data_IF_819741072275
#
_entry.id   IF_819741072275
#
_cell.length_a   1.000
_cell.length_b   1.000
_cell.length_c   1.000
_cell.angle_alpha   90.00
_cell.angle_beta   90.00
_cell.angle_gamma   90.00
#
_symmetry.space_group_name_H-M   'P 1'
#
loop_
_entity.id
_entity.type
_entity.pdbx_description
1 polymer ?
#
# COMPACT_ATOMS: atom_id res chain seq x y z
N UNK A 1 -15.45 25.46 23.32
CA UNK A 1 -14.94 25.30 22.09
C UNK A 1 -14.36 26.11 21.01
N UNK A 2 -13.38 25.96 21.02
CA UNK A 2 -12.56 26.61 20.02
C UNK A 2 -12.89 26.51 18.91
N UNK A 3 -12.62 27.54 18.18
CA UNK A 3 -13.08 27.96 16.45
C UNK A 3 -11.73 28.04 16.14
N UNK A 4 -11.31 26.75 15.18
CA UNK A 4 -10.53 27.18 13.79
C UNK A 4 -10.75 27.82 12.61
N UNK A 5 -10.16 29.02 11.73
CA UNK A 5 -10.61 29.57 11.05
C UNK A 5 -9.69 29.29 9.92
N UNK A 6 -10.20 29.37 8.96
CA UNK A 6 -8.39 28.54 7.71
C UNK A 6 -7.98 28.96 7.56
N UNK A 7 -7.27 30.19 7.67
CA UNK A 7 -6.36 31.04 7.76
C UNK A 7 -5.20 30.41 9.07
N UNK A 8 -5.77 29.88 9.89
CA UNK A 8 -5.19 29.52 10.98
C UNK A 8 -4.89 27.69 11.23
N UNK A 9 -5.32 27.20 9.91
CA UNK A 9 -4.71 25.61 9.48
C UNK A 9 -3.74 25.70 9.28
N UNK A 10 -2.75 24.97 9.46
CA UNK A 10 -2.06 24.56 9.26
C UNK A 10 -1.48 23.14 8.45
N UNK A 11 -1.30 23.23 7.27
CA UNK A 11 -1.45 21.49 6.24
C UNK A 11 0.16 21.36 5.99
N UNK A 12 1.04 21.97 6.43
CA UNK A 12 2.28 21.67 6.86
C UNK A 12 2.49 20.28 6.95
N UNK A 13 3.17 19.56 6.45
CA UNK A 13 3.90 18.29 7.24
C UNK A 13 2.77 17.33 7.39
N UNK A 14 1.65 17.34 6.63
CA UNK A 14 0.31 16.72 7.09
C UNK A 14 0.19 15.50 6.14
N UNK A 15 0.15 14.48 6.26
CA UNK A 15 0.09 13.38 5.37
C UNK A 15 -0.85 12.64 5.09
N UNK A 16 -1.49 12.11 3.35
CA UNK A 16 -2.48 11.78 3.09
C UNK A 16 -2.90 10.21 2.94
N UNK A 17 -3.31 9.83 3.14
CA UNK A 17 -3.64 8.71 3.20
C UNK A 17 -5.66 8.10 2.49
N UNK A 18 -5.56 7.37 1.24
CA UNK A 18 -6.04 7.53 0.65
C UNK A 18 -6.87 6.30 -0.08
N UNK A 19 -7.86 5.64 -0.38
CA UNK A 19 -8.43 4.31 -0.88
C UNK A 19 -8.95 5.43 -2.23
N UNK A 20 -8.80 4.45 -2.94
CA UNK A 20 -9.43 4.25 -4.48
C UNK A 20 -9.74 3.13 -4.90
N UNK A 21 -11.40 2.94 -5.32
CA UNK A 21 -11.96 1.33 -5.72
C UNK A 21 -12.61 1.59 -6.67
N UNK A 22 -12.90 0.79 -7.74
CA UNK A 22 -14.03 1.05 -8.65
C UNK A 22 -13.86 -0.65 -9.63
N UNK A 23 -14.35 -0.38 -10.87
CA UNK A 23 -14.22 -1.45 -11.49
C UNK A 23 -13.09 -1.59 -12.19
N UNK A 24 -12.82 -2.61 -12.55
CA UNK A 24 -10.95 -3.33 -13.25
C UNK A 24 -11.46 -2.52 -14.69
N UNK A 25 -9.93 -2.12 -14.67
CA UNK A 25 -9.70 -1.16 -15.97
C UNK A 25 -10.57 0.21 -16.29
N UNK A 26 -10.67 0.70 -15.37
CA UNK A 26 -11.01 2.38 -14.86
C UNK A 26 -9.86 3.25 -14.82
N UNK A 27 -8.61 2.43 -14.78
CA UNK A 27 -7.82 3.65 -14.68
C UNK A 27 -7.21 3.87 -12.81
N UNK A 28 -7.25 2.91 -12.00
CA UNK A 28 -7.05 3.14 -10.63
C UNK A 28 -5.70 3.16 -10.66
N UNK A 29 -4.85 2.02 -10.82
CA UNK A 29 -3.34 2.23 -10.88
C UNK A 29 -2.74 3.31 -11.67
N UNK A 30 -3.20 3.60 -12.46
CA UNK A 30 -2.44 5.30 -13.23
C UNK A 30 -3.22 6.06 -12.46
N UNK A 31 -4.09 6.35 -11.84
CA UNK A 31 -4.13 7.37 -11.14
C UNK A 31 -3.40 7.20 -9.64
N UNK A 32 -3.44 6.61 -9.14
CA UNK A 32 -2.42 5.93 -7.86
C UNK A 32 -0.97 6.60 -8.26
N UNK A 33 -0.81 6.03 -9.20
CA UNK A 33 1.05 6.55 -9.81
C UNK A 33 0.98 7.72 -10.29
N UNK A 34 -0.06 8.47 -10.20
CA UNK A 34 0.72 10.12 -10.67
C UNK A 34 0.73 10.69 -9.04
N UNK A 35 0.52 10.10 -8.21
CA UNK A 35 1.41 10.74 -6.73
C UNK A 35 2.31 11.33 -7.10
N UNK A 36 2.64 12.25 -5.75
CA UNK A 36 4.31 12.79 -6.00
C UNK A 36 5.00 11.56 -5.56
N UNK A 37 6.32 11.22 -6.43
CA UNK A 37 7.42 10.20 -6.11
C UNK A 37 6.95 9.08 -5.89
N UNK A 38 6.09 8.11 -6.83
CA UNK A 38 5.60 7.05 -6.02
C UNK A 38 6.33 5.88 -5.91
N UNK A 39 6.45 5.03 -5.19
CA UNK A 39 6.83 3.85 -4.90
C UNK A 39 5.41 2.44 -4.52
N UNK A 40 5.46 1.79 -5.52
CA UNK A 40 4.29 0.81 -5.51
C UNK A 40 4.50 -0.43 -5.00
N UNK A 41 3.82 -0.81 -4.26
CA UNK A 41 3.96 -2.39 -3.94
C UNK A 41 3.13 -2.81 -4.43
N UNK A 42 3.56 -3.70 -5.32
CA UNK A 42 2.66 -4.51 -6.60
C UNK A 42 2.49 -5.73 -6.33
N UNK A 43 1.70 -6.23 -5.38
CA UNK A 43 1.39 -7.53 -5.06
C UNK A 43 0.59 -8.46 -5.86
N UNK A 44 0.21 -7.72 -6.66
CA UNK A 44 -0.66 -8.49 -8.28
C UNK A 44 0.12 -8.34 -9.40
N UNK A 45 0.91 -8.02 -9.18
CA UNK A 45 2.40 -7.74 -10.45
C UNK A 45 1.77 -7.12 -11.87
N UNK A 46 1.04 -6.22 -11.48
CA UNK A 46 0.01 -5.33 -12.42
C UNK A 46 1.18 -4.46 -12.88
N UNK A 47 1.80 -3.83 -12.54
CA UNK A 47 2.73 -2.73 -13.40
C UNK A 47 3.02 -2.86 -14.74
N UNK A 48 2.78 -4.26 -15.03
CA UNK A 48 3.04 -4.86 -16.51
C UNK A 48 1.98 -4.04 -17.37
N UNK A 49 0.97 -4.14 -16.65
CA UNK A 49 -0.59 -3.78 -17.45
C UNK A 49 -0.66 -1.87 -17.41
N UNK A 50 0.33 -1.43 -16.64
CA UNK A 50 0.43 0.22 -16.79
C UNK A 50 1.10 0.72 -18.47
N UNK A 51 0.83 1.70 -18.68
CA UNK A 51 1.50 1.97 -19.79
C UNK A 51 2.91 2.59 -19.59
N UNK A 52 4.09 2.08 -20.61
CA UNK A 52 5.49 2.44 -19.90
C UNK A 52 5.86 3.77 -19.49
N UNK A 53 5.18 4.59 -19.84
CA UNK A 53 5.38 6.02 -19.22
C UNK A 53 4.57 6.52 -18.48
N UNK A 54 3.75 5.48 -17.59
CA UNK A 54 3.19 5.70 -16.11
C UNK A 54 3.95 4.88 -15.12
N UNK A 55 4.55 3.77 -15.63
CA UNK A 55 5.26 3.33 -14.91
C UNK A 55 6.11 3.95 -13.88
N UNK A 56 6.06 3.29 -12.58
CA UNK A 56 6.99 3.66 -11.24
C UNK A 56 8.17 2.98 -10.90
N UNK A 57 8.82 3.13 -10.15
CA UNK A 57 9.65 1.73 -9.25
C UNK A 57 8.71 0.96 -8.23
N UNK A 58 8.93 -0.13 -8.21
CA UNK A 58 7.64 -1.51 -7.55
C UNK A 58 8.63 -2.23 -6.96
N UNK A 59 8.08 -2.20 -5.54
CA UNK A 59 8.73 -3.73 -4.86
C UNK A 59 7.55 -4.77 -5.01
N UNK A 60 8.11 -6.01 -5.59
CA UNK A 60 7.67 -7.02 -5.76
C UNK A 60 7.91 -8.32 -5.26
N UNK A 61 7.08 -8.17 -3.76
CA UNK A 61 7.73 -9.35 -2.87
C UNK A 61 7.18 -10.40 -2.99
N UNK A 62 6.87 -11.44 -2.65
CA UNK A 62 6.37 -12.45 -2.16
C UNK A 62 5.94 -12.75 -1.05
N UNK A 63 6.80 -11.93 -0.17
CA UNK A 63 6.11 -12.63 1.61
C UNK A 63 6.10 -10.97 2.26
N UNK A 64 5.45 -10.90 3.59
CA UNK A 64 5.03 -9.82 3.78
C UNK A 64 6.30 -9.10 4.81
N UNK A 65 6.91 -10.24 4.90
CA UNK A 65 8.10 -9.87 6.08
C UNK A 65 9.51 -9.47 4.68
N UNK A 66 9.33 -9.85 3.51
CA UNK A 66 10.24 -8.94 2.42
C UNK A 66 9.24 -7.99 2.09
N UNK A 67 8.10 -7.44 2.16
CA UNK A 67 7.78 -5.91 2.26
C UNK A 67 8.43 -5.12 3.33
N UNK A 68 7.94 -5.70 4.38
CA UNK A 68 8.15 -5.08 5.02
C UNK A 68 10.23 -4.48 5.39
N UNK A 69 10.85 -5.18 5.08
CA UNK A 69 12.22 -5.40 4.96
C UNK A 69 12.51 -4.41 3.55
N UNK A 70 11.74 -4.24 2.48
CA UNK A 70 12.07 -3.14 1.72
C UNK A 70 11.34 -2.02 1.10
N UNK A 71 10.02 -1.76 2.63
CA UNK A 71 9.74 -0.35 2.76
C UNK A 71 11.13 0.24 3.90
N UNK A 72 11.22 -0.46 4.83
CA UNK A 72 12.37 0.45 5.78
C UNK A 72 13.75 0.37 5.67
N UNK A 73 13.87 -0.01 3.88
CA UNK A 73 15.54 0.28 3.23
C UNK A 73 15.34 1.42 2.91
N UNK A 74 17.24 2.21 2.88
CA UNK A 74 17.39 4.05 2.76
C UNK A 74 16.61 3.84 0.81
N UNK A 75 16.75 3.33 0.19
CA UNK A 75 15.99 3.20 -1.20
C UNK A 75 14.53 3.32 -1.16
N UNK A 76 13.95 3.01 -0.16
CA UNK A 76 12.72 3.33 -0.15
C UNK A 76 12.28 4.77 0.40
N UNK A 77 12.95 5.44 0.98
CA UNK A 77 12.72 7.05 1.67
C UNK A 77 13.14 8.04 1.04
N UNK A 78 13.53 7.59 -0.64
CA UNK A 78 13.79 8.75 -1.28
C UNK A 78 12.49 8.74 -2.12
N UNK A 79 11.44 8.15 -1.72
CA UNK A 79 10.33 8.11 -2.67
C UNK A 79 9.52 8.90 -1.33
N UNK A 80 8.20 9.64 -1.85
CA UNK A 80 7.06 10.44 -1.21
C UNK A 80 6.23 9.99 -0.80
N UNK A 81 5.41 9.05 -1.72
CA UNK A 81 4.07 8.06 -1.66
C UNK A 81 4.33 6.97 -2.16
N UNK A 82 4.11 5.87 -1.15
CA UNK A 82 3.51 4.58 -1.15
C UNK A 82 2.05 3.95 -1.70
N UNK A 83 2.19 3.56 -2.78
CA UNK A 83 0.81 3.05 -2.80
C UNK A 83 1.04 1.30 -2.97
N UNK A 84 -0.05 1.03 -2.47
CA UNK A 84 -0.54 -0.18 -2.23
C UNK A 84 -1.64 -0.74 -2.83
N UNK A 85 -1.18 -1.98 -4.12
CA UNK A 85 -1.67 -2.22 -4.93
C UNK A 85 -1.82 -3.86 -5.09
N UNK A 86 -2.90 -4.62 -4.39
CA UNK A 86 -4.34 -3.56 -4.47
C UNK A 86 -4.10 -4.30 -2.69
N UNK A 87 -5.27 -3.50 -2.33
CA UNK A 87 -5.78 -3.69 -0.65
C UNK A 87 -5.74 -5.10 -0.22
N UNK A 88 -6.62 -5.60 -0.83
CA UNK A 88 -7.12 -7.09 -0.91
C UNK A 88 -6.18 -8.05 -0.41
N UNK A 89 -4.63 -7.66 -1.84
CA UNK A 89 -3.57 -8.57 -1.59
C UNK A 89 -2.97 -8.49 -0.42
N UNK A 90 -2.71 -7.36 -0.44
CA UNK A 90 -1.91 -6.71 1.00
C UNK A 90 -2.49 -7.54 2.35
N UNK A 91 -4.07 -7.69 2.32
CA UNK A 91 -4.71 -8.73 3.93
C UNK A 91 -4.33 -9.93 3.43
N UNK A 92 -4.28 -10.60 2.51
CA UNK A 92 -3.90 -11.93 2.03
C UNK A 92 -2.26 -12.42 2.48
N UNK A 93 -1.71 -11.02 2.63
CA UNK A 93 -0.02 -11.22 2.75
C UNK A 93 -0.04 -11.42 4.48
N UNK A 94 -0.79 -10.35 4.74
CA UNK A 94 -0.66 -9.93 6.59
C UNK A 94 -1.46 -11.41 6.75
N UNK A 95 -2.55 -11.63 6.44
CA UNK A 95 -3.10 -13.17 7.07
C UNK A 95 -2.09 -14.60 6.86
N UNK A 96 -1.22 -14.37 5.91
CA UNK A 96 -0.46 -15.62 5.82
C UNK A 96 0.81 -15.36 6.54
N UNK A 97 1.62 -14.38 7.30
CA UNK A 97 2.16 -13.94 7.84
C UNK A 97 1.64 -14.05 9.47
N UNK A 98 0.85 -13.44 9.47
CA UNK A 98 -0.01 -14.12 11.00
C UNK A 98 -0.19 -15.78 10.88
N UNK A 99 -0.67 -16.71 10.19
CA UNK A 99 -0.61 -17.68 10.11
C UNK A 99 0.26 -18.68 10.45
N UNK A 100 1.67 -18.11 9.50
CA UNK A 100 3.47 -18.55 9.87
C UNK A 100 3.66 -18.23 11.31
N UNK A 101 3.52 -16.95 11.79
CA UNK A 101 4.16 -16.66 13.20
C UNK A 101 3.20 -16.92 14.53
N UNK A 102 2.17 -17.61 14.30
CA UNK A 102 1.01 -17.77 15.14
C UNK A 102 0.31 -19.06 14.87
N UNK A 103 0.75 -20.25 14.96
CA UNK A 103 -0.11 -21.17 14.57
C UNK A 103 -1.32 -21.57 15.33
N UNK A 104 -1.06 -21.28 16.61
CA UNK A 104 -1.97 -22.44 17.82
C UNK A 104 -3.28 -21.12 17.40
N UNK A 105 -2.86 -19.76 17.29
CA UNK A 105 -4.19 -18.81 17.20
C UNK A 105 -5.03 -18.69 16.01
N UNK A 106 -4.28 -19.62 14.79
CA UNK A 106 -4.70 -19.68 13.81
C UNK A 106 -5.27 -21.10 13.77
N UNK A 107 -5.16 -21.66 14.50
CA UNK A 107 -6.17 -23.29 14.99
C UNK A 107 -7.36 -22.79 15.66
N UNK A 108 -6.92 -22.16 16.55
CA UNK A 108 -8.68 -21.44 17.31
C UNK A 108 -9.27 -20.63 16.11
N UNK A 109 -8.48 -20.26 15.59
CA UNK A 109 -9.55 -19.04 14.39
C UNK A 109 -10.25 -20.06 13.35
N UNK A 110 -9.84 -21.39 13.01
CA UNK A 110 -9.92 -22.02 12.32
C UNK A 110 -11.21 -22.73 12.83
N UNK A 111 -10.91 -22.88 13.75
CA UNK A 111 -12.37 -24.00 14.52
C UNK A 111 -13.76 -22.91 14.73
N UNK A 112 -13.67 -21.77 14.58
CA UNK A 112 -14.60 -20.33 14.71
C UNK A 112 -15.10 -20.59 13.31
N UNK A 113 -14.60 -20.72 12.21
CA UNK A 113 -15.00 -20.34 10.81
C UNK A 113 -16.00 -21.36 10.14
#
# INVERSE_FOLDING_TARGET
>A
MAIVKPEQLDFSGKKFSMILYGSPGVGKTTLALSAPNPLLIDFDRGISRVRANHRTASIQSTTYEEVLKDIASPEAKEYETIVVDTGGSFVTFLQDWAIRTNPSQNQIGRAHV
#
